data_IF_704562862919
#
_entry.id   IF_704562862919
#
_cell.length_a   1.000
_cell.length_b   1.000
_cell.length_c   1.000
_cell.angle_alpha   90.00
_cell.angle_beta   90.00
_cell.angle_gamma   90.00
#
_symmetry.space_group_name_H-M   'P 1'
#
loop_
_entity.id
_entity.type
_entity.pdbx_description
1 polymer ?
#
# COMPACT_ATOMS: atom_id res chain seq x y z
N UNK A 1 -18.47 10.26 12.45
CA UNK A 1 -16.80 10.68 12.19
C UNK A 1 -17.63 11.56 10.70
N UNK A 2 -17.30 10.40 9.80
CA UNK A 2 -17.73 10.91 8.28
C UNK A 2 -18.75 12.10 8.38
N UNK A 3 -20.72 12.05 9.11
CA UNK A 3 -21.94 12.38 8.65
C UNK A 3 -21.48 13.75 9.69
N UNK A 4 -20.22 13.96 10.77
CA UNK A 4 -19.79 14.83 11.76
C UNK A 4 -18.45 16.19 10.71
N UNK A 5 -18.44 15.16 9.97
CA UNK A 5 -17.41 16.33 8.69
C UNK A 5 -17.67 17.01 7.43
N UNK A 6 -17.11 18.19 7.56
CA UNK A 6 -17.87 19.30 6.18
C UNK A 6 -17.56 18.19 4.92
N UNK A 7 -18.13 18.13 4.08
CA UNK A 7 -18.61 17.93 2.48
C UNK A 7 -16.68 18.60 1.79
N UNK A 8 -16.01 17.87 1.77
CA UNK A 8 -15.15 17.72 0.94
C UNK A 8 -14.56 19.06 -0.15
N UNK A 9 -14.16 20.30 -0.06
CA UNK A 9 -14.24 21.26 -1.21
C UNK A 9 -14.51 20.26 -2.44
N UNK A 10 -15.20 20.87 -3.70
CA UNK A 10 -14.99 20.75 -5.03
C UNK A 10 -14.34 20.36 -5.26
N UNK A 11 -13.10 21.06 -5.41
CA UNK A 11 -11.72 20.35 -5.64
C UNK A 11 -11.10 19.86 -5.54
N UNK A 12 -11.29 18.82 -4.62
CA UNK A 12 -10.95 17.72 -4.18
C UNK A 12 -11.84 16.40 -4.68
N UNK A 13 -12.63 16.55 -5.47
CA UNK A 13 -13.61 15.35 -5.76
C UNK A 13 -12.99 14.72 -7.21
N UNK A 14 -12.08 15.16 -8.32
CA UNK A 14 -11.53 14.63 -8.98
C UNK A 14 -10.28 13.93 -8.10
N UNK A 15 -9.83 13.90 -7.24
CA UNK A 15 -8.99 13.16 -6.10
C UNK A 15 -9.86 11.97 -5.78
N UNK A 16 -11.13 12.68 -4.95
CA UNK A 16 -11.84 11.64 -4.16
C UNK A 16 -12.27 10.24 -5.13
N UNK A 17 -12.74 10.48 -6.59
CA UNK A 17 -13.06 9.64 -7.85
C UNK A 17 -11.73 8.88 -7.74
N UNK A 18 -10.70 9.47 -8.55
CA UNK A 18 -9.48 8.44 -8.86
C UNK A 18 -8.89 8.11 -7.76
N UNK A 19 -8.45 8.51 -6.69
CA UNK A 19 -8.63 7.45 -5.59
C UNK A 19 -9.79 6.21 -5.37
N UNK A 20 -10.98 6.65 -5.03
CA UNK A 20 -11.59 5.80 -5.04
C UNK A 20 -11.63 4.27 -6.02
N UNK A 21 -11.39 4.81 -7.75
CA UNK A 21 -10.72 3.18 -8.98
C UNK A 21 -9.70 3.05 -8.20
N UNK A 22 -8.58 3.77 -7.63
CA UNK A 22 -6.84 3.22 -7.56
C UNK A 22 -7.56 2.71 -6.30
N UNK A 23 -8.01 2.74 -5.06
CA UNK A 23 -8.32 1.83 -4.14
C UNK A 23 -9.17 0.51 -4.36
N UNK A 24 -10.18 0.75 -5.23
CA UNK A 24 -10.45 -0.58 -5.64
C UNK A 24 -9.60 -1.36 -6.38
N UNK A 25 -8.77 -0.76 -7.32
CA UNK A 25 -7.95 -1.61 -8.70
C UNK A 25 -7.20 -2.07 -7.59
N UNK A 26 -6.54 -1.67 -6.57
CA UNK A 26 -5.37 -2.41 -5.82
C UNK A 26 -6.02 -3.40 -4.91
N UNK A 27 -6.89 -2.95 -4.47
CA UNK A 27 -7.33 -4.43 -3.39
C UNK A 27 -7.82 -5.69 -4.19
N UNK A 28 -7.83 -5.33 -5.74
CA UNK A 28 -8.39 -6.74 -6.57
C UNK A 28 -6.85 -7.07 -6.79
N UNK A 29 -6.01 -6.46 -7.15
CA UNK A 29 -4.54 -7.00 -7.68
C UNK A 29 -3.81 -7.76 -6.78
N UNK A 30 -3.94 -7.13 -5.27
CA UNK A 30 -3.55 -7.70 -4.42
C UNK A 30 -4.33 -8.66 -3.78
N UNK A 31 -5.22 -8.74 -3.66
CA UNK A 31 -5.96 -10.35 -3.60
C UNK A 31 -5.54 -11.30 -4.72
N UNK A 32 -5.34 -10.85 -6.05
CA UNK A 32 -5.32 -11.61 -6.75
C UNK A 32 -3.35 -12.37 -6.61
N UNK A 33 -2.62 -11.52 -6.38
CA UNK A 33 -1.20 -11.50 -5.91
C UNK A 33 -1.11 -12.68 -4.18
N UNK A 34 -1.97 -12.06 -3.96
CA UNK A 34 -2.11 -13.13 -2.19
C UNK A 34 -2.55 -14.96 -2.82
N UNK A 35 -3.72 -14.62 -3.71
CA UNK A 35 -4.36 -16.23 -4.23
C UNK A 35 -2.81 -17.09 -5.13
N UNK A 36 -2.21 -16.12 -5.48
CA UNK A 36 -0.86 -17.20 -6.33
C UNK A 36 0.70 -17.02 -5.41
N UNK A 37 0.37 -16.61 -4.27
CA UNK A 37 1.75 -16.45 -3.86
C UNK A 37 1.65 -15.87 -2.42
N UNK A 38 2.80 -15.99 -1.84
CA UNK A 38 3.08 -16.09 -0.41
C UNK A 38 2.85 -14.88 0.26
N UNK A 39 2.47 -14.59 1.83
CA UNK A 39 2.69 -12.93 2.25
C UNK A 39 3.87 -12.70 2.20
N UNK A 40 4.94 -13.36 2.69
CA UNK A 40 6.43 -13.32 2.67
C UNK A 40 7.12 -12.58 1.52
N UNK A 41 6.37 -12.45 0.12
CA UNK A 41 6.49 -12.45 -1.01
C UNK A 41 6.15 -11.04 -1.52
N UNK A 42 4.66 -11.24 -1.98
CA UNK A 42 3.41 -10.28 -2.46
C UNK A 42 3.98 -9.02 -1.05
N UNK A 43 3.82 -9.31 -0.19
CA UNK A 43 3.66 -7.80 0.81
C UNK A 43 5.35 -6.96 0.85
N UNK A 44 6.52 -7.37 0.72
CA UNK A 44 7.63 -6.68 0.24
C UNK A 44 7.70 -6.11 -0.91
N UNK A 45 7.65 -6.73 -2.06
CA UNK A 45 7.64 -6.41 -3.28
C UNK A 45 6.18 -5.14 -3.60
N UNK A 46 5.00 -5.20 -3.10
CA UNK A 46 3.82 -4.43 -3.04
C UNK A 46 4.50 -2.93 -2.59
N UNK A 47 5.00 -3.34 -1.54
CA UNK A 47 4.91 -2.30 -0.01
C UNK A 47 6.34 -1.38 -0.75
N UNK A 48 7.82 -2.25 -1.02
CA UNK A 48 9.08 -1.79 -1.09
C UNK A 48 8.96 -0.82 -2.42
N UNK A 49 7.91 -1.66 -3.67
CA UNK A 49 7.76 -0.40 -4.94
C UNK A 49 7.10 0.78 -5.36
N UNK A 50 6.16 0.79 -4.13
CA UNK A 50 5.59 1.66 -4.05
C UNK A 50 6.58 3.37 -3.63
N UNK A 51 7.03 3.55 -2.49
CA UNK A 51 7.98 4.96 -2.30
C UNK A 51 8.99 4.80 -3.19
N UNK A 52 9.32 4.27 -4.44
CA UNK A 52 10.47 4.37 -5.35
C UNK A 52 9.50 4.86 -6.46
N UNK A 53 8.18 3.96 -6.79
CA UNK A 53 7.31 4.77 -7.53
C UNK A 53 7.12 6.62 -7.38
N UNK A 54 6.73 6.20 -6.29
CA UNK A 54 6.25 8.13 -5.90
C UNK A 54 7.50 9.03 -5.75
N UNK A 55 8.84 8.48 -5.44
CA UNK A 55 10.12 9.31 -5.54
C UNK A 55 10.39 9.76 -7.49
N UNK A 56 10.52 8.94 -7.84
CA UNK A 56 10.63 8.90 -9.66
C UNK A 56 9.11 9.54 -10.23
N UNK A 57 8.34 9.67 -10.08
CA UNK A 57 6.95 10.26 -9.92
C UNK A 57 6.89 11.56 -9.89
N UNK A 58 7.73 11.90 -8.25
CA UNK A 58 7.25 13.25 -7.63
C UNK A 58 8.54 13.78 -8.61
N UNK A 59 9.87 13.32 -8.81
CA UNK A 59 10.75 14.22 -9.64
C UNK A 59 9.96 14.81 -10.79
N UNK A 60 9.73 13.23 -11.53
CA UNK A 60 9.20 13.71 -13.40
C UNK A 60 8.03 14.38 -13.07
N UNK A 61 7.36 14.83 -12.32
CA UNK A 61 5.87 15.59 -12.24
C UNK A 61 6.03 16.50 -11.33
N UNK A 62 6.62 16.59 -10.61
CA UNK A 62 6.45 17.68 -9.41
C UNK A 62 8.39 18.66 -9.62
N UNK A 63 9.17 18.16 -10.62
CA UNK A 63 10.17 18.74 -11.06
C UNK A 63 11.54 18.83 -9.48
N UNK A 64 11.04 17.91 -8.70
CA UNK A 64 11.92 17.63 -7.62
C UNK A 64 13.12 17.22 -7.82
N UNK A 65 14.60 17.63 -7.74
CA UNK A 65 16.21 17.22 -8.00
C UNK A 65 16.37 16.12 -7.18
N UNK A 66 16.30 15.09 -7.59
CA UNK A 66 17.18 13.91 -6.35
C UNK A 66 18.69 14.21 -6.56
N UNK A 67 19.17 13.84 -4.98
CA UNK A 67 20.27 13.66 -4.56
C UNK A 67 20.64 11.97 -5.26
N UNK A 68 22.22 12.19 -5.28
CA UNK A 68 22.84 10.81 -5.99
C UNK A 68 22.56 9.71 -4.53
N UNK A 69 22.33 10.26 -3.63
CA UNK A 69 22.23 8.93 -2.18
C UNK A 69 20.54 8.88 -2.22
N UNK A 70 19.57 9.65 -3.24
CA UNK A 70 18.13 8.88 -3.33
C UNK A 70 17.96 7.94 -4.78
N UNK A 71 18.68 8.33 -5.34
CA UNK A 71 19.52 7.86 -6.94
C UNK A 71 19.76 6.21 -6.60
N UNK A 72 20.34 6.27 -5.40
CA UNK A 72 21.42 4.77 -4.96
C UNK A 72 20.24 3.77 -3.74
N UNK A 73 19.34 4.22 -3.11
CA UNK A 73 18.62 4.25 -2.18
C UNK A 73 17.45 3.40 -3.61
N UNK A 74 16.92 4.24 -4.09
CA UNK A 74 16.44 3.43 -5.29
C UNK A 74 16.32 2.37 -5.97
N UNK A 75 18.04 2.14 -6.51
CA UNK A 75 18.44 1.01 -7.18
C UNK A 75 18.97 -0.31 -6.07
N UNK A 76 18.92 0.27 -4.68
CA UNK A 76 18.81 -0.93 -3.62
C UNK A 76 17.78 -1.25 -3.62
N UNK A 77 16.72 -0.34 -3.58
CA UNK A 77 15.23 -1.45 -3.11
C UNK A 77 15.19 -2.09 -4.05
N UNK A 78 15.13 -1.71 -5.85
CA UNK A 78 15.18 -2.35 -7.11
C UNK A 78 16.24 -3.63 -7.12
N UNK A 79 17.26 -3.64 -6.44
CA UNK A 79 17.49 -4.90 -6.15
C UNK A 79 16.95 -5.69 -5.19
N UNK A 80 16.33 -5.62 -3.94
CA UNK A 80 16.17 -6.17 -3.41
C UNK A 80 14.25 -6.76 -3.75
N UNK A 81 13.87 -5.93 -4.55
CA UNK A 81 12.76 -6.24 -5.18
C UNK A 81 13.16 -7.29 -6.29
N UNK A 82 13.73 -7.14 -7.15
CA UNK A 82 13.98 -8.13 -8.13
C UNK A 82 14.70 -9.74 -7.55
N UNK A 83 15.41 -9.56 -6.84
CA UNK A 83 15.79 -10.63 -5.82
C UNK A 83 14.71 -11.43 -5.02
N UNK A 84 13.66 -10.54 -4.46
CA UNK A 84 12.64 -11.45 -4.28
C UNK A 84 12.07 -11.78 -4.97
N UNK A 85 11.88 -11.58 -6.60
CA UNK A 85 10.38 -11.72 -7.81
C UNK A 85 11.76 -12.79 -7.91
N UNK A 86 13.16 -13.82 -7.96
CA UNK A 86 13.82 -14.56 -7.98
C UNK A 86 13.80 -15.97 -7.17
N UNK A 87 13.80 -15.42 -5.76
CA UNK A 87 13.15 -16.67 -4.70
C UNK A 87 11.91 -17.41 -4.97
N UNK A 88 12.85 -18.76 -4.60
CA UNK A 88 11.68 -19.58 -4.45
C UNK A 88 10.45 -19.30 -3.62
N UNK A 89 9.40 -19.79 -4.01
CA UNK A 89 8.19 -19.50 -2.88
C UNK A 89 7.97 -21.22 -2.40
N UNK A 90 6.94 -20.59 -0.86
CA UNK A 90 6.68 -21.98 -0.35
C UNK A 90 6.87 -23.40 -0.57
N UNK A 91 6.83 -23.41 -2.06
CA UNK A 91 6.35 -24.79 -2.93
C UNK A 91 8.04 -25.17 -3.68
N UNK A 92 8.94 -24.16 -3.58
CA UNK A 92 10.00 -24.68 -4.49
C UNK A 92 10.16 -23.84 -5.48
N UNK A 93 8.81 -23.18 -5.82
CA UNK A 93 8.76 -23.12 -7.46
C UNK A 93 8.75 -21.57 -7.54
N UNK A 94 9.30 -20.96 -8.55
CA UNK A 94 9.29 -19.83 -8.86
C UNK A 94 7.92 -19.02 -9.59
N UNK A 95 7.22 -18.00 -8.87
CA UNK A 95 6.30 -17.11 -9.38
C UNK A 95 6.10 -16.25 -9.64
N UNK A 96 7.12 -15.63 -10.63
CA UNK A 96 7.12 -14.59 -11.40
C UNK A 96 5.55 -14.15 -11.84
N UNK A 97 4.44 -14.51 -12.11
CA UNK A 97 3.44 -13.70 -11.82
C UNK A 97 2.73 -13.19 -10.93
N UNK A 98 2.92 -13.82 -9.51
CA UNK A 98 2.76 -13.03 -8.12
C UNK A 98 3.55 -12.39 -7.92
N UNK A 99 4.70 -11.92 -8.41
CA UNK A 99 5.87 -10.88 -8.55
C UNK A 99 5.71 -9.54 -9.33
N UNK A 100 5.14 -10.13 -10.85
CA UNK A 100 4.53 -8.68 -11.48
C UNK A 100 3.31 -8.63 -10.58
N UNK A 101 2.15 -9.24 -10.63
CA UNK A 101 0.80 -8.89 -9.63
C UNK A 101 1.37 -7.87 -8.34
N UNK A 102 2.59 -8.41 -7.44
CA UNK A 102 3.07 -7.41 -6.47
C UNK A 102 3.16 -6.08 -7.03
N UNK A 103 4.38 -5.98 -8.22
CA UNK A 103 4.68 -4.73 -9.10
C UNK A 103 3.55 -4.11 -9.20
N UNK A 104 2.35 -4.86 -9.74
CA UNK A 104 1.16 -4.04 -9.92
C UNK A 104 0.78 -3.13 -9.33
N UNK A 105 0.37 -3.87 -7.88
CA UNK A 105 0.14 -3.63 -6.78
C UNK A 105 0.69 -2.37 -6.32
N UNK A 106 2.16 -2.48 -5.94
CA UNK A 106 3.00 -1.49 -5.78
C UNK A 106 2.51 -0.03 -6.53
N UNK A 107 2.64 0.07 -7.89
CA UNK A 107 1.74 0.93 -8.73
C UNK A 107 0.63 1.43 -8.51
N UNK A 108 -0.58 0.49 -8.34
CA UNK A 108 -1.58 1.28 -7.57
C UNK A 108 -1.22 1.99 -6.25
N UNK A 109 -0.62 1.31 -5.55
CA UNK A 109 -0.40 1.97 -4.12
C UNK A 109 0.48 3.19 -4.07
N UNK A 110 1.50 3.46 -5.33
CA UNK A 110 2.06 4.74 -5.52
C UNK A 110 1.15 5.90 -6.16
N UNK A 111 0.44 5.31 -7.16
CA UNK A 111 -0.83 6.48 -7.79
C UNK A 111 -1.73 6.50 -6.84
N UNK A 112 -1.98 5.62 -6.04
CA UNK A 112 -3.23 6.20 -4.99
C UNK A 112 -2.93 7.08 -3.70
N UNK A 113 -1.49 7.02 -3.19
CA UNK A 113 -0.52 7.64 -2.04
C UNK A 113 -0.65 9.24 -2.80
N UNK A 114 -0.06 9.22 -4.17
CA UNK A 114 -0.06 10.78 -4.46
C UNK A 114 -1.83 11.36 -4.70
N UNK A 115 -2.47 10.48 -5.16
CA UNK A 115 -3.48 11.11 -5.49
C UNK A 115 -4.19 11.62 -3.98
N UNK A 116 -4.29 10.88 -3.22
CA UNK A 116 -4.64 11.05 -2.02
C UNK A 116 -3.64 12.28 -1.05
N UNK A 117 -3.06 12.42 -1.38
CA UNK A 117 -1.79 13.40 -0.39
C UNK A 117 -2.04 14.90 -1.37
N UNK A 118 -2.20 14.63 -2.27
CA UNK A 118 -2.93 15.95 -3.41
C UNK A 118 -3.90 16.36 -2.94
N UNK A 119 -5.46 15.07 -3.09
CA UNK A 119 -6.56 15.08 -2.90
C UNK A 119 -6.58 15.82 -1.36
N UNK A 120 -6.02 15.43 -0.18
CA UNK A 120 -6.38 15.45 1.02
C UNK A 120 -6.09 16.96 1.64
N UNK A 121 -4.37 18.16 0.91
CA UNK A 121 -4.02 19.19 0.91
C UNK A 121 -5.11 19.94 -0.06
N UNK A 122 -6.01 19.37 -0.82
CA UNK A 122 -6.83 20.63 -1.39
C UNK A 122 -8.00 20.25 -1.02
N UNK A 123 -8.39 19.20 -0.15
CA UNK A 123 -9.67 19.11 0.19
C UNK A 123 -9.62 20.29 1.77
N UNK A 124 -8.51 20.15 2.41
CA UNK A 124 -8.26 20.97 3.52
C UNK A 124 -8.59 20.42 4.83
N UNK A 125 -9.04 19.54 4.83
CA UNK A 125 -9.52 18.38 5.95
C UNK A 125 -9.20 16.75 5.61
N UNK A 126 -8.30 16.16 6.35
CA UNK A 126 -7.82 14.94 6.18
C UNK A 126 -8.69 13.81 6.48
N UNK A 127 -9.81 14.06 7.44
CA UNK A 127 -10.51 13.22 8.25
C UNK A 127 -11.82 13.03 7.18
N UNK A 128 -12.41 14.72 6.88
CA UNK A 128 -13.50 14.57 5.53
C UNK A 128 -13.11 13.81 4.22
N UNK A 129 -11.45 14.24 3.94
CA UNK A 129 -11.41 13.55 2.50
C UNK A 129 -11.29 12.13 2.57
N UNK A 130 -10.66 11.66 3.50
CA UNK A 130 -10.73 10.06 3.58
C UNK A 130 -11.88 9.29 4.14
N UNK A 131 -12.52 10.06 4.88
CA UNK A 131 -13.86 9.57 5.19
C UNK A 131 -15.35 9.59 3.92
N UNK A 132 -15.07 10.55 3.16
CA UNK A 132 -15.72 9.93 2.07
C UNK A 132 -14.96 8.97 0.86
N UNK A 133 -14.26 9.25 0.86
CA UNK A 133 -13.21 8.53 0.09
C UNK A 133 -13.47 6.60 0.54
N UNK A 134 -13.53 6.20 1.73
CA UNK A 134 -13.78 4.79 2.63
C UNK A 134 -15.18 4.29 2.59
N UNK A 135 -16.08 5.52 2.22
CA UNK A 135 -17.71 5.51 2.22
C UNK A 135 -17.62 4.74 0.52
N UNK A 136 -17.02 5.42 -0.77
CA UNK A 136 -17.24 5.62 -1.84
C UNK A 136 -16.67 4.21 -2.46
N UNK A 137 -15.27 3.95 -1.75
CA UNK A 137 -14.84 2.17 -1.64
C UNK A 137 -14.99 0.99 -1.33
N UNK A 138 -15.92 1.30 -0.37
CA UNK A 138 -16.90 0.48 0.60
C UNK A 138 -18.16 0.36 -0.47
N UNK A 139 -18.67 1.13 -1.06
CA UNK A 139 -19.76 0.85 -1.96
C UNK A 139 -19.14 0.06 -3.12
N UNK A 140 -18.58 0.51 -3.71
CA UNK A 140 -18.05 -0.29 -4.82
C UNK A 140 -17.26 -1.48 -4.63
N UNK A 141 -16.93 -1.66 -3.65
CA UNK A 141 -16.58 -2.88 -2.78
C UNK A 141 -17.51 -4.21 -2.94
N UNK A 142 -18.38 -3.34 -1.87
CA UNK A 142 -19.71 -4.19 -1.08
C UNK A 142 -20.45 -4.18 -2.25
N UNK A 143 -21.00 -3.53 -3.13
CA UNK A 143 -21.22 -3.97 -4.89
C UNK A 143 -20.84 -4.98 -5.25
N UNK A 144 -19.26 -5.08 -5.43
CA UNK A 144 -18.80 -6.13 -6.04
C UNK A 144 -18.91 -7.58 -5.28
N UNK A 145 -18.60 -7.43 -3.90
CA UNK A 145 -18.84 -8.68 -3.25
C UNK A 145 -20.41 -8.98 -3.40
N UNK A 146 -21.47 -8.37 -3.16
CA UNK A 146 -22.92 -9.30 -3.33
C UNK A 146 -23.12 -9.32 -4.87
N UNK A 147 -22.44 -9.10 -5.81
CA UNK A 147 -22.75 -9.59 -6.96
C UNK A 147 -21.68 -10.81 -7.64
N UNK A 148 -20.95 -10.98 -6.75
CA UNK A 148 -19.53 -12.19 -7.44
C UNK A 148 -19.29 -13.07 -6.05
N UNK A 149 -19.67 -12.69 -4.93
CA UNK A 149 -19.34 -13.08 -3.83
C UNK A 149 -20.31 -13.25 -2.66
N UNK A 150 -21.76 -13.57 -3.37
CA UNK A 150 -22.78 -13.36 -1.59
C UNK A 150 -22.78 -14.18 -0.86
N UNK A 151 -22.30 -15.51 -0.97
CA UNK A 151 -21.83 -16.29 -0.16
C UNK A 151 -21.20 -15.31 1.67
N UNK A 152 -19.57 -14.81 0.82
CA UNK A 152 -18.74 -14.04 1.38
C UNK A 152 -19.90 -13.12 2.60
N UNK A 153 -20.55 -12.04 1.62
CA UNK A 153 -21.64 -11.11 2.09
C UNK A 153 -22.35 -11.52 3.15
N UNK A 154 -23.45 -12.64 3.37
CA UNK A 154 -23.67 -13.73 4.30
C UNK A 154 -22.98 -13.75 5.76
N UNK A 155 -21.41 -14.40 5.28
CA UNK A 155 -20.69 -14.43 6.51
C UNK A 155 -20.30 -13.57 7.07
N UNK A 156 -19.92 -12.13 6.66
CA UNK A 156 -19.84 -10.76 7.30
C UNK A 156 -20.64 -10.66 8.20
N UNK A 157 -21.90 -10.90 7.75
CA UNK A 157 -23.36 -10.59 8.45
C UNK A 157 -23.40 -11.64 9.78
N UNK A 158 -23.08 -12.80 9.50
CA UNK A 158 -23.37 -13.65 10.90
C UNK A 158 -21.51 -14.29 11.24
N UNK A 159 -21.42 -13.94 10.90
CA UNK A 159 -19.65 -14.97 11.71
C UNK A 159 -19.24 -13.87 12.08
N UNK A 160 -18.40 -13.11 10.77
CA UNK A 160 -17.15 -12.04 11.20
C UNK A 160 -17.96 -10.48 11.62
N UNK A 161 -18.66 -10.57 12.34
CA UNK A 161 -19.16 -9.13 12.91
C UNK A 161 -17.78 -8.41 13.58
N UNK A 162 -17.19 -9.09 14.78
CA UNK A 162 -15.81 -8.87 15.66
C UNK A 162 -14.92 -8.64 14.54
N UNK A 163 -14.24 -9.00 13.40
CA UNK A 163 -13.45 -9.11 12.64
C UNK A 163 -13.66 -7.55 11.61
N UNK A 164 -15.02 -7.03 11.28
CA UNK A 164 -15.73 -6.05 10.76
C UNK A 164 -15.63 -4.73 11.56
N UNK A 165 -16.03 -5.14 12.70
CA UNK A 165 -16.21 -3.91 13.35
C UNK A 165 -14.41 -3.46 13.74
N UNK A 166 -14.07 -4.04 14.77
CA UNK A 166 -12.63 -4.06 15.23
C UNK A 166 -11.64 -3.43 14.49
N UNK A 167 -11.60 -4.72 13.22
CA UNK A 167 -10.41 -4.37 11.89
C UNK A 167 -10.70 -3.27 11.12
N UNK A 168 -11.92 -2.85 10.34
CA UNK A 168 -12.60 -1.78 10.26
C UNK A 168 -12.24 -0.63 10.70
N UNK A 169 -12.76 -0.98 12.20
CA UNK A 169 -12.68 0.68 12.57
C UNK A 169 -11.07 1.01 13.25
N UNK A 170 -10.42 0.09 13.34
CA UNK A 170 -8.72 0.24 13.70
C UNK A 170 -7.88 0.46 12.00
N UNK A 171 -8.28 0.01 10.97
CA UNK A 171 -7.94 0.31 9.43
C UNK A 171 -8.26 1.79 9.26
N UNK A 172 -9.70 2.17 9.48
CA UNK A 172 -10.19 3.35 9.02
C UNK A 172 -8.90 4.47 10.06
N UNK A 173 -9.32 4.36 11.35
CA UNK A 173 -8.05 5.13 12.30
C UNK A 173 -6.48 5.21 11.46
N UNK A 174 -5.97 4.18 11.17
CA UNK A 174 -4.88 4.13 10.98
C UNK A 174 -4.63 4.80 9.38
N UNK A 175 -5.29 4.60 8.40
CA UNK A 175 -5.35 5.54 7.25
C UNK A 175 -5.27 6.81 7.53
N UNK A 176 -6.84 7.40 8.56
CA UNK A 176 -6.58 8.96 8.55
C UNK A 176 -5.77 9.43 9.04
N UNK A 177 -5.04 8.99 9.79
CA UNK A 177 -3.33 9.15 10.24
C UNK A 177 -2.40 8.96 9.56
N UNK A 178 -2.80 8.30 8.10
CA UNK A 178 -1.52 8.24 7.04
C UNK A 178 -1.93 9.80 6.25
N UNK A 179 -3.29 9.96 5.88
CA UNK A 179 -3.88 11.10 5.07
C UNK A 179 -3.53 12.31 6.26
N UNK A 180 -3.56 12.63 7.05
CA UNK A 180 -2.66 13.65 7.89
C UNK A 180 -1.77 13.56 7.82
N UNK A 181 -0.81 12.27 8.26
CA UNK A 181 0.71 13.04 7.73
C UNK A 181 1.10 13.62 6.21
N UNK A 182 0.55 12.86 5.27
CA UNK A 182 0.58 13.28 4.01
C UNK A 182 0.28 14.90 3.96
N UNK A 183 -0.74 15.90 4.77
CA UNK A 183 -0.59 16.99 4.71
C UNK A 183 0.07 17.63 5.33
N UNK A 184 0.81 17.20 6.63
CA UNK A 184 1.89 17.69 7.49
C UNK A 184 3.44 17.11 7.14
N UNK A 185 3.72 16.10 6.18
CA UNK A 185 5.11 16.38 6.04
C UNK A 185 4.86 15.71 4.09
N UNK A 186 5.79 15.53 3.72
CA UNK A 186 6.15 15.28 2.08
C UNK A 186 5.47 13.49 2.17
N UNK A 187 4.82 13.74 1.16
CA UNK A 187 4.57 12.34 1.04
C UNK A 187 5.36 10.97 0.62
N UNK A 188 6.51 11.12 -0.01
CA UNK A 188 7.69 10.20 -0.14
C UNK A 188 8.09 9.93 1.09
N UNK A 189 8.12 10.83 2.46
CA UNK A 189 8.55 10.33 3.70
C UNK A 189 7.53 9.22 4.68
N UNK A 190 6.40 10.15 4.62
CA UNK A 190 5.18 9.17 4.67
C UNK A 190 5.15 7.51 4.34
N UNK A 191 4.97 7.35 2.89
CA UNK A 191 5.19 6.44 2.49
C UNK A 191 6.72 5.72 2.84
N UNK A 192 7.88 6.09 3.37
CA UNK A 192 8.98 5.65 3.64
C UNK A 192 8.70 5.01 4.79
N UNK A 193 7.99 5.51 5.98
CA UNK A 193 7.78 5.34 6.90
C UNK A 193 7.10 4.27 7.42
N UNK A 194 6.39 3.74 6.10
CA UNK A 194 4.91 2.76 5.99
C UNK A 194 5.55 1.52 5.96
N UNK A 195 6.81 1.31 5.26
CA UNK A 195 7.77 0.15 4.98
C UNK A 195 8.26 -0.32 5.84
N UNK A 196 8.35 0.52 7.27
CA UNK A 196 8.47 -0.53 8.71
C UNK A 196 7.72 -1.53 8.50
N UNK A 197 6.21 -1.49 8.18
CA UNK A 197 5.34 -2.27 7.89
C UNK A 197 5.89 -3.55 7.60
N UNK A 198 6.85 -4.03 6.86
CA UNK A 198 7.30 -5.21 5.87
C UNK A 198 8.13 -5.98 7.04
N UNK A 199 8.54 -5.51 8.39
CA UNK A 199 9.15 -6.49 8.86
C UNK A 199 8.11 -7.17 9.46
N UNK A 200 6.93 -6.74 10.16
CA UNK A 200 5.93 -7.19 10.66
C UNK A 200 4.83 -8.12 9.68
N UNK A 201 4.83 -7.78 8.19
CA UNK A 201 4.28 -8.90 7.80
C UNK A 201 5.17 -9.82 7.13
N UNK A 202 6.41 -10.21 7.51
CA UNK A 202 6.96 -10.77 7.66
C UNK A 202 7.10 -11.50 8.79
N UNK A 203 6.89 -11.44 9.73
CA UNK A 203 6.90 -11.61 11.00
C UNK A 203 5.83 -12.91 11.15
N UNK A 204 4.57 -12.08 10.79
CA UNK A 204 3.28 -12.72 10.54
C UNK A 204 3.42 -13.97 9.88
N UNK A 205 3.53 -13.78 8.64
CA UNK A 205 4.00 -15.13 7.36
C UNK A 205 4.88 -16.09 7.69
N UNK A 206 5.80 -16.01 8.91
CA UNK A 206 6.74 -17.01 9.84
C UNK A 206 5.73 -17.75 10.11
N UNK A 207 5.74 -16.84 11.23
CA UNK A 207 4.90 -17.29 13.00
C UNK A 207 3.44 -18.06 13.04
N UNK A 208 3.19 -17.08 12.21
CA UNK A 208 1.22 -17.11 12.01
C UNK A 208 0.67 -17.87 11.16
N UNK A 209 1.24 -17.65 9.84
CA UNK A 209 0.94 -18.74 8.50
C UNK A 209 2.39 -19.73 7.53
N UNK A 210 3.05 -19.81 8.92
CA UNK A 210 4.04 -21.24 8.58
C UNK A 210 4.51 -21.36 7.24
N UNK A 211 4.83 -20.24 6.93
CA UNK A 211 5.34 -20.03 5.40
C UNK A 211 6.98 -19.94 5.70
N UNK A 212 7.83 -21.22 4.75
CA UNK A 212 8.88 -21.71 4.58
C UNK A 212 9.46 -20.75 4.02
N UNK A 213 10.28 -20.04 5.24
CA UNK A 213 11.64 -19.02 4.88
C UNK A 213 12.66 -19.55 4.11
N UNK A 214 13.24 -19.01 3.26
CA UNK A 214 14.52 -19.15 2.64
C UNK A 214 15.73 -17.95 3.37
N UNK A 215 16.71 -18.46 3.31
CA UNK A 215 17.71 -17.36 3.55
C UNK A 215 17.37 -15.92 2.46
N UNK A 216 17.40 -16.64 1.06
CA UNK A 216 17.21 -15.17 -0.07
C UNK A 216 15.83 -14.27 0.59
N UNK A 217 15.15 -14.72 0.98
CA UNK A 217 13.89 -14.15 0.72
C UNK A 217 14.02 -13.12 2.58
N UNK A 218 14.64 -13.83 3.37
CA UNK A 218 15.13 -12.72 4.09
C UNK A 218 16.21 -11.98 3.69
N UNK A 219 17.22 -12.22 3.30
CA UNK A 219 18.28 -10.78 2.38
C UNK A 219 17.95 -10.23 1.90
N UNK A 220 16.71 -10.62 0.95
CA UNK A 220 15.92 -9.99 -0.15
C UNK A 220 14.86 -8.53 0.56
N UNK A 221 14.62 -9.46 1.52
CA UNK A 221 13.46 -8.45 2.66
C UNK A 221 14.35 -7.02 3.35
N UNK A 222 15.34 -8.12 3.97
CA UNK A 222 16.31 -6.76 4.45
C UNK A 222 17.32 -5.82 3.55
N UNK A 223 17.36 -6.44 2.52
CA UNK A 223 17.89 -5.31 1.31
C UNK A 223 16.94 -4.32 1.22
N UNK A 224 15.61 -4.78 0.55
CA UNK A 224 14.79 -3.79 0.54
C UNK A 224 14.09 -2.70 1.65
N UNK A 225 14.29 -3.06 3.05
CA UNK A 225 14.33 -2.13 4.23
C UNK A 225 15.55 -1.12 4.06
N UNK A 226 16.57 -2.16 3.96
CA UNK A 226 17.90 -0.94 4.13
C UNK A 226 17.43 -0.06 2.88
N UNK A 227 17.51 -0.38 1.77
CA UNK A 227 17.67 0.91 0.75
C UNK A 227 16.11 1.85 1.29
N UNK A 228 15.05 0.95 1.49
CA UNK A 228 13.94 2.08 2.07
C UNK A 228 14.56 2.89 3.31
N UNK A 229 15.42 2.03 4.07
CA UNK A 229 15.63 3.27 5.42
C UNK A 229 16.64 4.27 4.94
N UNK A 230 17.99 4.09 3.71
CA UNK A 230 18.21 4.89 3.19
C UNK A 230 17.56 5.81 2.13
N UNK A 231 17.22 5.99 1.58
CA UNK A 231 16.12 6.64 0.92
C UNK A 231 15.32 7.84 1.88
N UNK A 232 14.69 7.18 3.21
CA UNK A 232 14.58 8.19 3.93
C UNK A 232 15.95 9.48 4.45
N UNK A 233 17.23 8.45 4.68
CA UNK A 233 17.67 9.44 5.42
C UNK A 233 18.59 10.54 4.56
N UNK A 234 18.78 9.80 3.01
CA UNK A 234 19.54 10.91 1.99
C UNK A 234 17.97 11.87 1.88
N UNK A 235 17.17 12.21 2.29
CA UNK A 235 16.41 13.37 1.97
C UNK A 235 16.40 14.38 3.41
N UNK A 236 16.71 13.91 4.32
CA UNK A 236 17.14 14.71 5.22
C UNK A 236 18.77 15.43 5.75
N UNK A 237 19.54 15.13 4.18
CA UNK A 237 20.93 15.94 3.83
C UNK A 237 20.73 16.68 3.23
#
# INVERSE_FOLDING_TARGET
IVILSPLPDPASWPYLLAGTLLHTAYQFVLLLAYRIGDLTQVYPIARGSAPILVGATSVLLLGVELSVAELSAIGIIGVGIMSLSLVQQSDGLRNLRAALLALLTGMFIAAYSLVDGLGARAAGTATGFYGWLSIANALVFGVFIALKRPSVASQIVYSAKRVFFIGGSASFVAYVLVIWAFTQAPIPLVTALRETSIVFALLIGVFFLRERINLAKVLATMTTIIGAAMLRFAKHS
#
